data_IF_634834479766
#
_entry.id   IF_634834479766
#
_cell.length_a   1.000
_cell.length_b   1.000
_cell.length_c   1.000
_cell.angle_alpha   90.00
_cell.angle_beta   90.00
_cell.angle_gamma   90.00
#
_symmetry.space_group_name_H-M   'P 1'
#
loop_
_entity.id
_entity.type
_entity.pdbx_description
1 polymer ?
#
# COMPACT_ATOMS: atom_id res chain seq x y z
N UNK A 1 38.16 18.35 14.61
CA UNK A 1 37.48 16.86 14.43
C UNK A 1 36.70 17.40 12.77
N UNK A 2 36.65 17.66 11.80
CA UNK A 2 36.00 18.08 10.47
C UNK A 2 34.78 16.55 10.29
N UNK A 3 33.97 16.90 10.98
CA UNK A 3 32.67 15.50 11.00
C UNK A 3 32.13 15.55 8.65
N UNK A 4 32.77 14.65 8.70
CA UNK A 4 32.09 14.73 7.25
C UNK A 4 30.90 14.06 7.15
N UNK A 5 30.11 14.63 6.12
CA UNK A 5 28.81 14.38 5.73
C UNK A 5 28.67 12.65 5.64
N UNK A 6 29.50 12.00 4.84
CA UNK A 6 29.88 10.79 4.49
C UNK A 6 29.23 9.87 6.20
N UNK A 7 30.60 10.31 6.98
CA UNK A 7 30.63 9.61 8.13
C UNK A 7 29.88 9.78 9.01
N UNK A 8 28.82 10.76 8.95
CA UNK A 8 27.39 10.77 9.74
C UNK A 8 26.55 10.18 9.33
N UNK A 9 26.25 9.98 7.84
CA UNK A 9 25.50 9.29 7.51
C UNK A 9 25.82 7.45 7.46
N UNK A 10 26.60 7.12 7.10
CA UNK A 10 27.17 5.68 7.85
C UNK A 10 27.22 5.40 9.20
N UNK A 11 27.39 6.47 10.50
CA UNK A 11 26.99 6.45 12.01
C UNK A 11 25.50 6.63 11.78
N UNK A 12 24.57 6.82 11.09
CA UNK A 12 23.22 6.97 11.13
C UNK A 12 22.38 5.43 10.94
N UNK A 13 22.70 5.31 10.03
CA UNK A 13 22.55 4.11 8.81
C UNK A 13 22.75 2.36 10.07
N UNK A 14 23.59 2.49 10.57
CA UNK A 14 24.19 1.54 11.86
C UNK A 14 23.05 1.26 12.82
N UNK A 15 22.48 2.46 13.44
CA UNK A 15 21.58 2.79 14.18
C UNK A 15 19.93 2.29 14.17
N UNK A 16 19.81 3.12 12.43
CA UNK A 16 18.49 2.64 12.00
C UNK A 16 18.28 1.07 12.33
N UNK A 17 19.21 0.35 11.92
CA UNK A 17 18.55 -1.05 11.23
C UNK A 17 18.22 -1.73 12.79
N UNK A 18 18.55 -1.54 13.76
CA UNK A 18 18.05 -2.00 15.34
C UNK A 18 16.81 -1.26 15.44
N UNK A 19 16.12 -0.44 14.61
CA UNK A 19 14.75 -0.08 15.12
C UNK A 19 13.99 -0.69 14.68
N UNK A 20 14.38 -0.79 13.09
CA UNK A 20 13.11 -2.18 11.92
C UNK A 20 13.53 -3.63 12.61
N UNK A 21 13.89 -3.28 13.83
CA UNK A 21 13.44 -5.28 14.04
C UNK A 21 12.37 -5.00 15.32
N UNK A 22 11.96 -3.89 15.55
CA UNK A 22 10.53 -4.21 16.02
C UNK A 22 9.70 -4.95 15.06
N UNK A 23 9.62 -6.40 14.84
CA UNK A 23 8.71 -6.80 14.85
C UNK A 23 7.52 -6.20 14.76
N UNK A 24 6.24 -6.63 14.16
CA UNK A 24 4.91 -5.91 14.23
C UNK A 24 4.79 -6.83 14.98
N UNK A 25 4.84 -6.19 16.47
CA UNK A 25 3.93 -6.72 17.84
C UNK A 25 2.43 -6.89 17.33
N UNK A 26 2.37 -8.03 17.60
CA UNK A 26 0.91 -8.91 17.16
C UNK A 26 0.31 -7.97 18.84
N UNK A 27 -1.04 -7.43 17.64
CA UNK A 27 -1.54 -6.63 18.31
C UNK A 27 -2.78 -7.85 19.20
N UNK A 28 -2.27 -8.07 20.30
CA UNK A 28 -3.02 -8.72 20.89
C UNK A 28 -4.39 -7.44 21.29
N UNK A 29 -5.25 -7.75 20.33
CA UNK A 29 -6.67 -7.46 20.51
C UNK A 29 -7.37 -7.92 22.24
N UNK A 30 -7.35 -7.09 23.32
CA UNK A 30 -8.47 -7.20 24.34
C UNK A 30 -9.54 -8.05 23.58
N UNK A 31 -9.61 -9.40 24.08
CA UNK A 31 -11.35 -9.80 23.66
C UNK A 31 -11.72 -9.05 24.14
N UNK A 32 -12.53 -8.12 23.19
CA UNK A 32 -13.78 -7.79 23.42
C UNK A 32 -14.87 -8.71 22.99
N UNK A 33 -15.86 -8.51 23.65
CA UNK A 33 -17.23 -9.59 23.20
C UNK A 33 -17.85 -9.65 22.37
N UNK A 34 -17.34 -8.66 21.28
CA UNK A 34 -18.04 -7.86 20.16
C UNK A 34 -18.13 -9.15 19.21
N UNK A 35 -19.18 -9.25 17.94
CA UNK A 35 -18.90 -10.73 16.62
C UNK A 35 -17.66 -9.15 16.24
N UNK A 36 -16.91 -10.06 15.38
CA UNK A 36 -15.98 -9.70 14.60
C UNK A 36 -15.61 -10.84 13.67
N UNK A 37 -16.18 -10.96 12.31
CA UNK A 37 -15.64 -11.57 11.41
C UNK A 37 -14.85 -11.11 10.30
N UNK A 38 -13.90 -11.91 9.83
CA UNK A 38 -12.49 -11.22 8.59
C UNK A 38 -13.37 -11.58 7.65
N UNK A 39 -13.76 -10.75 6.48
CA UNK A 39 -14.34 -11.15 5.28
C UNK A 39 -13.12 -10.83 4.34
N UNK A 40 -12.75 -12.19 3.34
CA UNK A 40 -11.69 -12.21 2.43
C UNK A 40 -12.20 -12.42 1.24
N UNK A 41 -12.41 -10.92 0.52
CA UNK A 41 -12.48 -10.96 -0.57
C UNK A 41 -11.67 -11.09 -1.74
N UNK A 42 -11.64 -12.28 -2.46
CA UNK A 42 -11.09 -12.57 -3.43
C UNK A 42 -11.51 -11.70 -4.79
N UNK A 43 -10.77 -11.21 -5.60
CA UNK A 43 -10.86 -10.13 -6.26
C UNK A 43 -9.95 -11.00 -7.60
N UNK A 44 -10.73 -11.57 -8.76
CA UNK A 44 -10.40 -12.11 -10.03
C UNK A 44 -10.05 -10.91 -10.77
N UNK A 45 -8.93 -10.46 -10.53
CA UNK A 45 -8.64 -9.33 -11.53
C UNK A 45 -7.75 -8.21 -10.67
N UNK A 46 -7.04 -8.51 -9.28
CA UNK A 46 -7.23 -7.11 -8.47
C UNK A 46 -7.68 -5.90 -7.91
N UNK A 47 -7.44 -5.38 -7.46
CA UNK A 47 -7.68 -3.55 -6.86
C UNK A 47 -5.99 -2.95 -6.74
N UNK A 48 -5.57 -2.21 -7.80
CA UNK A 48 -4.87 -1.34 -7.76
C UNK A 48 -5.63 -0.34 -8.00
N UNK A 49 -4.19 1.08 -8.30
CA UNK A 49 -4.72 2.76 -8.14
C UNK A 49 -5.21 2.73 -9.47
N UNK A 50 -5.32 2.08 -10.66
CA UNK A 50 -5.33 2.49 -11.70
C UNK A 50 -7.06 1.66 -12.19
N UNK A 51 -7.70 0.86 -11.26
CA UNK A 51 -8.88 0.09 -11.12
C UNK A 51 -9.81 0.84 -9.95
N UNK A 52 -9.25 1.56 -9.36
CA UNK A 52 -9.71 2.51 -7.98
C UNK A 52 -9.97 3.77 -8.32
N UNK A 53 -9.49 4.27 -9.17
CA UNK A 53 -9.98 5.45 -9.76
C UNK A 53 -10.12 5.38 -11.47
N UNK A 54 -10.98 5.89 -11.76
CA UNK A 54 -11.53 5.91 -13.29
C UNK A 54 -11.03 7.32 -14.09
N UNK A 55 -10.44 7.48 -14.66
CA UNK A 55 -10.46 8.36 -15.36
C UNK A 55 -11.41 9.25 -16.29
N UNK A 56 -11.82 10.32 -15.97
CA UNK A 56 -12.93 11.13 -16.14
C UNK A 56 -13.10 11.72 -17.69
N UNK A 57 -11.96 11.87 -17.83
CA UNK A 57 -11.76 12.64 -19.19
C UNK A 57 -11.88 11.79 -20.47
N UNK A 58 -12.48 11.90 -21.84
CA UNK A 58 -12.60 11.37 -22.58
C UNK A 58 -11.84 10.29 -23.20
N UNK A 59 -10.57 11.52 -23.67
CA UNK A 59 -9.39 10.50 -24.13
C UNK A 59 -8.55 9.41 -22.92
N UNK A 60 -8.55 9.94 -21.67
CA UNK A 60 -8.12 8.73 -20.95
C UNK A 60 -8.76 7.30 -20.74
N UNK A 61 -10.18 8.01 -20.35
CA UNK A 61 -11.06 6.96 -20.63
C UNK A 61 -11.03 5.74 -21.36
N UNK A 62 -11.27 6.53 -23.01
CA UNK A 62 -11.02 5.28 -24.26
C UNK A 62 -9.52 4.75 -23.74
N UNK A 63 -8.41 5.30 -23.11
CA UNK A 63 -7.00 4.74 -23.81
C UNK A 63 -7.31 3.59 -22.41
N UNK A 64 -7.84 3.82 -21.18
CA UNK A 64 -8.25 3.14 -19.76
C UNK A 64 -8.99 1.83 -20.25
N UNK A 65 -10.31 2.18 -21.03
CA UNK A 65 -11.03 1.01 -21.93
C UNK A 65 -10.60 -0.06 -22.52
N UNK A 66 -9.97 0.48 -23.45
CA UNK A 66 -8.62 -0.96 -24.43
C UNK A 66 -7.71 -1.90 -23.30
N UNK A 67 -7.10 -1.38 -22.37
CA UNK A 67 -6.33 -2.02 -22.00
C UNK A 67 -7.17 -2.86 -21.11
N UNK A 68 -8.04 -2.64 -20.16
CA UNK A 68 -8.75 -3.43 -19.00
C UNK A 68 -10.34 -4.33 -20.24
N UNK A 69 -10.45 -4.19 -21.18
CA UNK A 69 -11.38 -4.72 -21.99
C UNK A 69 -13.07 -4.39 -22.05
N UNK A 70 -13.85 -5.29 -21.49
CA UNK A 70 -15.12 -5.10 -21.45
C UNK A 70 -15.56 -3.92 -19.80
N UNK A 71 -15.79 -3.09 -19.91
CA UNK A 71 -15.81 -2.88 -17.92
C UNK A 71 -17.26 -2.95 -17.69
N UNK A 72 -17.53 -2.92 -16.89
CA UNK A 72 -18.75 -3.25 -16.03
C UNK A 72 -19.93 -2.51 -15.44
N UNK A 73 -18.94 -0.85 -15.42
CA UNK A 73 -19.49 0.12 -15.25
C UNK A 73 -19.44 1.16 -16.31
N UNK A 74 -21.03 2.10 -16.36
CA UNK A 74 -21.25 2.62 -17.58
C UNK A 74 -20.14 4.06 -16.79
N UNK A 75 -20.02 4.63 -18.00
CA UNK A 75 -18.66 6.29 -17.61
C UNK A 75 -20.13 7.00 -17.45
#
# INVERSE_FOLDING_TARGET
MDISRRHFIQSTLSMGALASLSLPGYSLAAPSNDFRALICVYLAGGNDAFNTILPLSEAHYRQYSKVRGPLSVAK
#
